data_IF_783586581610
#
_entry.id   IF_783586581610
#
_cell.length_a   1.000
_cell.length_b   1.000
_cell.length_c   1.000
_cell.angle_alpha   90.00
_cell.angle_beta   90.00
_cell.angle_gamma   90.00
#
_symmetry.space_group_name_H-M   'P 1'
#
loop_
_entity.id
_entity.type
_entity.pdbx_description
1 polymer ?
#
# COMPACT_ATOMS: atom_id res chain seq x y z
N UNK A 1 -5.40 -13.00 18.94
CA UNK A 1 -6.69 -12.86 17.76
C UNK A 1 -6.16 -13.53 16.35
N UNK A 2 -6.68 -14.29 16.22
CA UNK A 2 -6.44 -15.24 14.47
C UNK A 2 -6.75 -14.49 13.44
N UNK A 3 -5.85 -13.54 12.24
CA UNK A 3 -6.51 -13.28 11.44
C UNK A 3 -7.02 -14.25 10.18
N UNK A 4 -7.83 -14.03 9.90
CA UNK A 4 -8.69 -15.08 8.79
C UNK A 4 -7.73 -15.17 8.03
N UNK A 5 -7.32 -16.32 7.56
CA UNK A 5 -6.76 -16.60 5.86
C UNK A 5 -8.22 -16.58 4.73
N UNK A 6 -7.76 -15.35 4.01
CA UNK A 6 -8.76 -15.60 2.68
C UNK A 6 -8.77 -16.16 1.45
N UNK A 7 -7.11 -16.04 0.56
CA UNK A 7 -6.88 -16.85 -0.37
C UNK A 7 -5.38 -17.08 -0.44
N UNK A 8 -5.35 -18.02 -1.22
CA UNK A 8 -3.74 -17.88 -1.71
C UNK A 8 -3.88 -18.14 -3.48
N UNK A 9 -2.66 -18.01 -3.83
CA UNK A 9 -2.74 -17.86 -5.35
C UNK A 9 -1.08 -17.81 -5.87
N UNK A 10 -1.01 -18.24 -7.12
CA UNK A 10 0.30 -18.25 -7.72
C UNK A 10 0.58 -17.10 -8.46
N UNK A 11 1.75 -16.54 -8.19
CA UNK A 11 2.14 -15.03 -9.21
C UNK A 11 2.20 -15.31 -10.25
N UNK A 12 2.39 -16.71 -11.26
CA UNK A 12 2.61 -16.41 -12.80
C UNK A 12 1.79 -16.18 -13.73
N UNK A 13 0.45 -15.93 -13.10
CA UNK A 13 -0.50 -15.42 -14.25
C UNK A 13 -0.80 -13.77 -13.67
N UNK A 14 -0.44 -13.06 -12.63
CA UNK A 14 -0.57 -11.86 -12.89
C UNK A 14 0.68 -10.95 -13.00
N UNK A 15 0.44 -9.88 -13.56
CA UNK A 15 1.70 -8.73 -13.09
C UNK A 15 1.61 -7.97 -12.19
N UNK A 16 2.44 -7.76 -11.37
CA UNK A 16 3.05 -6.67 -10.38
C UNK A 16 3.10 -5.67 -10.63
N UNK A 17 2.12 -5.24 -10.07
CA UNK A 17 2.37 -3.40 -9.98
C UNK A 17 3.56 -2.54 -9.15
N UNK A 18 3.84 -1.95 -9.47
CA UNK A 18 5.01 -1.09 -8.42
C UNK A 18 6.02 0.09 -9.36
N UNK A 19 6.50 0.54 -8.87
CA UNK A 19 7.70 1.56 -9.08
C UNK A 19 8.78 0.57 -8.99
N UNK A 20 9.99 1.39 -9.77
CA UNK A 20 11.27 0.76 -9.53
C UNK A 20 11.47 -0.67 -9.92
N UNK A 21 10.97 -1.23 -10.41
CA UNK A 21 10.91 -2.93 -10.41
C UNK A 21 10.40 -3.84 -9.59
N UNK A 22 9.99 -2.79 -8.55
CA UNK A 22 9.88 -3.42 -7.16
C UNK A 22 8.43 -3.64 -6.72
N UNK A 23 7.21 -4.66 -6.71
CA UNK A 23 6.04 -4.65 -6.98
C UNK A 23 5.77 -4.01 -5.14
N UNK A 24 4.32 -3.80 -5.40
CA UNK A 24 3.86 -3.01 -4.00
C UNK A 24 3.27 -3.91 -2.86
N UNK A 25 3.13 -5.24 -3.38
CA UNK A 25 2.86 -6.30 -2.17
C UNK A 25 3.43 -6.37 -1.44
N UNK A 26 5.37 -6.53 -2.39
CA UNK A 26 6.90 -6.56 -1.19
C UNK A 26 6.87 -5.79 -0.08
N UNK A 27 6.25 -4.18 -0.35
CA UNK A 27 6.10 -3.21 0.79
C UNK A 27 4.95 -2.99 1.37
N UNK A 28 4.17 -4.08 1.61
CA UNK A 28 3.03 -4.35 1.82
C UNK A 28 3.13 -3.78 3.95
N UNK A 29 3.75 -4.14 4.26
CA UNK A 29 4.32 -3.84 5.83
C UNK A 29 4.68 -2.12 5.91
N UNK A 30 5.76 -1.79 5.01
CA UNK A 30 5.95 -0.72 5.19
C UNK A 30 5.08 0.64 5.07
N UNK A 31 4.13 0.15 3.52
CA UNK A 31 2.90 1.04 3.22
C UNK A 31 1.60 0.62 4.85
N UNK A 32 1.36 -0.09 5.20
CA UNK A 32 0.13 0.18 6.28
C UNK A 32 0.88 0.78 7.48
N UNK A 33 2.19 0.30 7.97
CA UNK A 33 2.46 0.92 8.68
C UNK A 33 2.74 2.69 8.40
N UNK A 34 3.14 2.86 7.19
CA UNK A 34 3.00 4.37 6.94
C UNK A 34 1.21 4.97 7.24
N UNK A 35 0.27 4.46 6.23
CA UNK A 35 -1.03 4.43 6.47
C UNK A 35 -1.57 4.79 8.23
N UNK A 36 -1.19 3.80 9.03
CA UNK A 36 -1.36 3.62 10.29
C UNK A 36 -0.63 5.44 10.65
N UNK A 37 0.67 5.76 10.32
CA UNK A 37 0.85 6.91 11.07
C UNK A 37 0.73 8.24 10.30
N UNK A 38 -0.39 8.13 9.45
CA UNK A 38 -0.84 8.90 8.67
C UNK A 38 -2.43 8.97 9.13
N UNK A 39 -2.77 8.25 10.20
CA UNK A 39 -3.88 8.07 10.68
C UNK A 39 -4.97 7.37 9.58
N UNK A 40 -4.54 6.51 8.89
CA UNK A 40 -5.43 6.52 7.59
C UNK A 40 -5.65 4.82 7.63
N UNK A 41 -6.53 4.17 8.36
CA UNK A 41 -6.45 3.05 9.15
C UNK A 41 -7.77 2.28 8.46
N UNK A 42 -8.73 3.03 7.53
CA UNK A 42 -9.96 2.31 6.81
C UNK A 42 -9.27 2.14 5.31
N UNK A 43 -7.98 2.96 4.81
CA UNK A 43 -7.45 2.25 3.54
C UNK A 43 -6.65 0.98 3.95
N UNK A 44 -5.92 1.03 5.54
CA UNK A 44 -5.33 -0.35 5.40
C UNK A 44 -5.72 -1.67 5.80
N UNK A 45 -7.10 -1.02 6.49
CA UNK A 45 -8.23 -2.24 6.64
C UNK A 45 -8.23 -2.82 5.53
N UNK A 46 -8.66 -2.41 4.53
CA UNK A 46 -8.77 -2.54 2.85
C UNK A 46 -8.06 -3.22 2.25
N UNK A 47 -6.73 -3.29 2.66
CA UNK A 47 -5.78 -4.10 2.15
C UNK A 47 -5.68 -5.71 3.13
N UNK A 48 -5.74 -6.60 2.20
CA UNK A 48 -5.01 -7.64 2.81
C UNK A 48 -3.85 -8.40 3.38
N UNK A 49 -3.13 -8.83 3.95
CA UNK A 49 -1.54 -8.59 4.54
C UNK A 49 -1.41 -9.90 3.60
N UNK A 50 -0.50 -9.74 2.60
CA UNK A 50 0.63 -10.82 1.98
C UNK A 50 1.45 -11.98 2.84
N UNK A 51 1.67 -12.83 2.58
CA UNK A 51 2.57 -13.32 2.96
C UNK A 51 3.31 -14.54 1.93
N UNK A 52 3.96 -14.29 1.57
CA UNK A 52 4.76 -15.88 0.58
C UNK A 52 5.15 -16.67 1.28
N UNK A 53 5.42 -17.63 0.56
CA UNK A 53 5.18 -19.08 1.08
C UNK A 53 6.96 -19.21 1.23
N UNK A 54 7.53 -20.57 1.19
CA UNK A 54 8.78 -20.52 1.74
C UNK A 54 9.91 -20.89 0.22
N UNK A 55 8.74 -20.57 -1.09
CA UNK A 55 9.13 -20.72 -1.98
C UNK A 55 8.98 -19.59 -2.89
N UNK A 56 8.26 -18.92 -2.55
CA UNK A 56 8.18 -17.19 -2.79
C UNK A 56 7.35 -17.63 -4.15
N UNK A 57 6.93 -18.58 -4.82
CA UNK A 57 6.17 -18.56 -6.16
C UNK A 57 4.52 -18.21 -5.55
N UNK A 58 4.05 -18.33 -4.51
CA UNK A 58 2.64 -18.25 -4.04
C UNK A 58 2.67 -17.16 -2.58
N UNK A 59 1.11 -16.41 -2.53
CA UNK A 59 1.08 -15.29 -1.69
C UNK A 59 0.02 -16.13 -0.90
N UNK A 60 -0.12 -16.01 0.13
CA UNK A 60 -1.18 -15.76 1.54
C UNK A 60 -1.83 -15.01 1.99
N UNK A 61 -3.15 -14.88 1.71
CA UNK A 61 -3.83 -13.01 1.93
C UNK A 61 -4.81 -13.60 3.09
N UNK A 62 -4.39 -12.81 4.37
CA UNK A 62 -4.92 -12.42 5.31
C UNK A 62 -5.82 -11.40 5.44
N UNK A 63 -6.95 -11.45 6.27
CA UNK A 63 -7.84 -10.07 6.51
C UNK A 63 -6.82 -9.52 7.28
N UNK A 64 -7.09 -8.20 7.86
CA UNK A 64 -6.20 -7.14 8.99
C UNK A 64 -6.99 -7.20 9.71
N UNK A 65 -8.08 -7.90 10.18
CA UNK A 65 -8.84 -8.09 11.69
C UNK A 65 -9.45 -9.16 11.06
N UNK A 66 -10.63 -9.73 12.58
CA UNK A 66 -11.22 -10.85 12.64
C UNK A 66 -12.52 -10.46 12.15
N UNK A 67 -12.96 -11.64 11.82
CA UNK A 67 -14.60 -11.44 11.61
C UNK A 67 -15.17 -12.81 10.54
N UNK A 68 -16.18 -12.66 10.03
CA UNK A 68 -16.45 -13.75 9.42
C UNK A 68 -16.42 -13.11 7.38
N UNK A 69 -15.84 -13.74 7.23
CA UNK A 69 -15.65 -13.90 5.51
C UNK A 69 -16.88 -14.36 4.76
N UNK A 70 -16.68 -13.29 3.87
CA UNK A 70 -17.55 -13.46 2.78
C UNK A 70 -17.03 -12.87 1.51
N UNK A 71 -17.03 -13.58 0.57
CA UNK A 71 -16.32 -13.35 -0.89
C UNK A 71 -17.14 -12.85 -1.78
N UNK A 72 -16.86 -11.75 -2.39
CA UNK A 72 -18.09 -11.09 -2.77
C UNK A 72 -18.88 -11.63 -4.15
N UNK A 73 -18.96 -12.89 -4.78
CA UNK A 73 -19.67 -12.79 -5.09
C UNK A 73 -21.10 -13.82 -4.30
N UNK A 74 -20.55 -14.02 -3.12
CA UNK A 74 -21.50 -14.31 -2.03
C UNK A 74 -22.07 -13.56 -1.00
N UNK A 75 -21.49 -12.33 -1.81
CA UNK A 75 -22.32 -10.81 -1.00
C UNK A 75 -24.04 -10.82 -1.65
N UNK A 76 -25.01 -10.04 -0.86
CA UNK A 76 -26.33 -9.44 -1.73
C UNK A 76 -25.83 -8.13 -1.75
N UNK A 77 -26.82 -7.72 -2.78
CA UNK A 77 -27.10 -6.37 -3.68
C UNK A 77 -26.56 -4.99 -2.78
N UNK A 78 -26.74 -4.99 -1.10
CA UNK A 78 -27.11 -4.74 -0.44
C UNK A 78 -25.50 -4.51 0.33
N UNK A 79 -25.07 -5.61 0.90
CA UNK A 79 -23.69 -5.21 0.84
C UNK A 79 -22.50 -4.72 -0.17
N UNK A 80 -22.74 -5.41 -1.32
CA UNK A 80 -21.78 -5.14 -2.39
C UNK A 80 -21.85 -3.56 -2.48
N UNK A 81 -23.00 -2.99 -2.53
CA UNK A 81 -23.17 -1.36 -2.62
C UNK A 81 -22.57 -0.96 -1.17
N UNK A 82 -23.13 -1.08 0.09
CA UNK A 82 -22.17 -0.59 1.07
C UNK A 82 -20.57 -0.58 0.98
N UNK A 83 -20.71 -1.60 0.23
CA UNK A 83 -18.68 -2.21 0.69
C UNK A 83 -18.21 -1.05 -0.33
N UNK A 84 -18.97 -0.98 -1.90
CA UNK A 84 -18.59 -0.31 -3.04
C UNK A 84 -18.37 1.26 -2.25
N UNK A 85 -18.94 1.51 -1.94
CA UNK A 85 -19.27 3.08 -1.68
C UNK A 85 -17.85 3.12 -0.09
N UNK A 86 -17.92 1.79 0.63
CA UNK A 86 -15.87 1.93 1.26
C UNK A 86 -15.18 2.32 0.71
N UNK A 87 -14.86 1.48 -0.41
CA UNK A 87 -13.89 1.18 -1.63
C UNK A 87 -13.54 2.18 -2.10
N UNK A 88 -15.01 3.62 -2.81
CA UNK A 88 -14.70 5.03 -3.46
C UNK A 88 -14.08 5.69 -2.30
N UNK A 89 -14.93 5.50 -1.31
CA UNK A 89 -14.09 6.74 0.08
C UNK A 89 -12.87 6.28 0.37
N UNK A 90 -12.43 5.08 0.34
CA UNK A 90 -10.92 4.80 0.56
C UNK A 90 -9.73 5.49 -0.60
N UNK A 91 -10.46 4.98 -2.06
CA UNK A 91 -10.13 5.54 -3.16
C UNK A 91 -9.47 7.12 -3.35
N UNK A 92 -10.47 7.96 -2.72
CA UNK A 92 -10.63 9.04 -3.15
C UNK A 92 -9.49 9.66 -1.59
N UNK A 93 -9.40 9.06 -0.33
CA UNK A 93 -8.32 9.57 0.24
C UNK A 93 -6.80 8.61 -0.41
N UNK A 94 -6.88 7.86 -0.65
CA UNK A 94 -5.94 7.52 -1.08
C UNK A 94 -4.89 8.56 -2.57
N UNK A 95 -6.04 8.90 -3.43
CA UNK A 95 -5.46 9.49 -3.93
C UNK A 95 -5.20 10.89 -3.72
N UNK A 96 -5.96 10.87 -2.68
CA UNK A 96 -5.50 13.25 -1.86
C UNK A 96 -4.36 12.94 -1.12
N UNK A 97 -4.30 11.34 -0.36
CA UNK A 97 -2.42 11.12 0.02
C UNK A 97 -1.39 10.80 -1.04
N UNK A 98 -1.71 10.54 -2.42
CA UNK A 98 -0.82 10.55 -3.03
C UNK A 98 0.13 11.51 -3.80
N UNK A 99 -0.99 12.72 -3.86
CA UNK A 99 -1.08 13.88 -4.69
C UNK A 99 -0.26 15.10 -3.66
N UNK A 100 -0.54 14.50 -2.03
CA UNK A 100 0.55 15.54 -1.23
C UNK A 100 1.52 14.88 -0.78
N UNK A 101 1.79 13.62 -0.71
CA UNK A 101 2.83 13.16 -0.87
C UNK A 101 3.89 13.00 -2.25
N UNK A 102 3.81 13.35 -3.25
CA UNK A 102 3.95 13.84 -4.58
C UNK A 102 4.78 15.05 -4.74
N UNK A 103 3.77 15.69 -4.24
CA UNK A 103 4.02 17.59 -3.87
C UNK A 103 5.20 17.81 -2.50
N UNK A 104 5.61 16.91 -2.06
CA UNK A 104 6.54 16.80 -0.82
C UNK A 104 7.80 17.20 -1.30
N UNK A 105 8.90 17.63 -1.00
CA UNK A 105 10.05 17.90 -1.31
C UNK A 105 10.86 16.57 -0.83
N UNK A 106 10.43 15.79 -0.30
CA UNK A 106 11.10 14.75 0.28
C UNK A 106 11.00 13.16 -0.92
N UNK A 107 12.16 13.25 -1.71
CA UNK A 107 12.13 11.78 -2.50
C UNK A 107 11.80 10.59 -1.80
N UNK A 108 11.67 10.40 -0.51
CA UNK A 108 11.31 9.09 0.24
C UNK A 108 9.26 9.45 0.02
N UNK A 109 8.99 10.67 0.28
CA UNK A 109 7.29 10.61 0.41
C UNK A 109 7.04 10.96 -1.39
N UNK A 110 7.75 11.32 -2.15
CA UNK A 110 7.43 11.42 -3.42
C UNK A 110 7.07 9.97 -3.62
N UNK A 111 8.41 8.88 -3.39
CA UNK A 111 8.07 7.89 -4.01
C UNK A 111 6.92 6.85 -3.32
N UNK A 112 6.67 7.63 -1.90
CA UNK A 112 5.67 6.90 -1.45
C UNK A 112 4.04 7.07 -2.06
N UNK A 113 3.89 8.61 -2.02
CA UNK A 113 3.14 8.68 -2.79
C UNK A 113 2.52 8.30 -4.43
N UNK A 114 3.95 8.22 -5.50
CA UNK A 114 3.81 7.15 -6.46
C UNK A 114 3.32 5.49 -6.22
N UNK A 115 3.85 5.38 -5.05
CA UNK A 115 3.22 3.58 -4.87
C UNK A 115 1.87 3.71 -4.90
N UNK A 116 1.30 4.75 -3.85
CA UNK A 116 -0.39 4.67 -3.77
C UNK A 116 -1.21 4.44 -4.82
N UNK A 117 -0.87 5.28 -5.71
CA UNK A 117 -1.72 5.12 -7.15
C UNK A 117 -2.06 3.60 -7.56
N UNK A 118 -1.41 2.76 -7.17
CA UNK A 118 -1.11 0.69 -6.68
C UNK A 118 -2.16 0.36 -6.13
N UNK A 119 -2.41 1.08 -4.96
CA UNK A 119 -2.45 0.51 -3.39
C UNK A 119 -3.93 -0.18 -3.82
N UNK A 120 -5.16 0.57 -4.80
CA UNK A 120 -6.23 -0.23 -4.71
C UNK A 120 -6.94 -0.74 -5.93
N UNK A 121 -5.29 -1.06 -6.94
CA UNK A 121 -5.79 -1.62 -8.06
C UNK A 121 -5.93 -3.47 -7.59
N UNK A 122 -6.84 -4.05 -8.27
CA UNK A 122 -6.46 -5.59 -8.24
C UNK A 122 -6.83 -6.03 -9.48
N UNK A 123 -7.02 -7.51 -10.19
CA UNK A 123 -7.33 -8.51 -11.44
C UNK A 123 -9.06 -7.53 -11.62
N UNK A 124 -9.72 -8.87 -10.44
CA UNK A 124 -11.29 -8.60 -10.28
C UNK A 124 -11.99 -8.88 -9.24
N UNK A 125 -13.75 -8.95 -9.35
CA UNK A 125 -13.78 -9.55 -8.46
C UNK A 125 -13.90 -10.58 -7.58
N UNK A 126 -13.23 -11.49 -7.42
CA UNK A 126 -12.91 -12.74 -7.49
C UNK A 126 -11.60 -12.61 -5.64
N UNK A 127 -11.40 -11.47 -6.10
CA UNK A 127 -10.74 -10.69 -5.24
C UNK A 127 -11.02 -10.39 -4.32
N UNK A 128 -12.06 -9.77 -3.64
CA UNK A 128 -12.53 -8.73 -3.18
C UNK A 128 -13.46 -9.82 -2.04
N UNK A 129 -13.25 -9.13 -1.11
CA UNK A 129 -13.30 -10.50 0.45
C UNK A 129 -14.56 -9.10 1.43
N UNK A 130 -15.57 -9.75 1.96
CA UNK A 130 -16.58 -8.52 2.95
C UNK A 130 -15.81 -9.34 4.26
N UNK A 131 -15.38 -8.97 5.46
CA UNK A 131 -15.40 -8.98 6.34
C UNK A 131 -15.86 -8.28 7.83
N UNK A 132 -16.87 -8.67 8.21
CA UNK A 132 -18.01 -8.47 8.70
C UNK A 132 -18.69 -7.14 8.16
N UNK A 133 -19.22 -7.18 7.03
CA UNK A 133 -19.13 -6.07 6.10
C UNK A 133 -18.52 -5.05 5.64
N UNK A 134 -17.01 -5.12 6.01
CA UNK A 134 -15.74 -4.19 5.57
C UNK A 134 -15.25 -4.65 4.25
N UNK A 135 -14.99 -4.22 3.34
CA UNK A 135 -14.23 -4.93 2.18
C UNK A 135 -12.56 -5.04 2.18
N UNK A 136 -12.38 -5.98 2.23
CA UNK A 136 -11.44 -6.28 2.07
C UNK A 136 -10.10 -6.93 0.56
N UNK A 137 -9.49 -6.30 -0.09
CA UNK A 137 -9.03 -6.83 -1.43
C UNK A 137 -7.84 -7.75 -0.75
N UNK A 138 -8.33 -8.88 -1.86
CA UNK A 138 -6.71 -9.70 -1.86
C UNK A 138 -5.85 -9.40 -3.47
N UNK A 139 -4.76 -9.96 -3.63
CA UNK A 139 -3.52 -9.29 -4.89
C UNK A 139 -4.14 -7.73 -5.56
N UNK A 140 -3.93 -6.91 -3.96
CA UNK A 140 -3.99 -5.53 -4.53
C UNK A 140 -2.95 -5.60 -4.86
N UNK A 141 -2.27 -4.26 -5.87
CA UNK A 141 -1.19 -4.29 -6.84
C UNK A 141 -0.91 -5.34 -8.04
N UNK A 142 -1.52 -5.98 -8.21
CA UNK A 142 -1.93 -6.48 -9.45
C UNK A 142 -2.83 -6.40 -10.45
N UNK A 143 -2.60 -7.14 -11.36
CA UNK A 143 -3.59 -6.34 -12.98
C UNK A 143 -3.35 -8.20 -13.68
N UNK A 144 -4.63 -8.19 -14.58
CA UNK A 144 -3.95 -9.51 -15.46
C UNK A 144 -3.26 -8.81 -16.32
N UNK A 145 -2.54 -9.74 -17.28
CA UNK A 145 -1.48 -9.35 -18.14
C UNK A 145 -2.33 -9.14 -19.86
N UNK A 146 -3.36 -9.20 -19.98
CA UNK A 146 -4.20 -8.60 -20.88
C UNK A 146 -5.19 -7.47 -20.95
N UNK A 147 -5.54 -7.31 -19.36
CA UNK A 147 -6.05 -6.05 -19.03
C UNK A 147 -5.10 -4.82 -19.37
N UNK A 148 -6.24 -3.95 -20.06
CA UNK A 148 -6.16 -2.51 -20.12
C UNK A 148 -6.03 -1.65 -18.86
N UNK A 149 -5.09 -0.71 -18.60
CA UNK A 149 -5.18 0.19 -17.66
C UNK A 149 -6.38 0.81 -17.31
N UNK A 150 -7.51 0.51 -17.01
CA UNK A 150 -8.60 1.14 -16.40
C UNK A 150 -8.32 2.10 -15.70
N UNK A 151 -9.33 3.93 -15.69
CA UNK A 151 -8.56 4.92 -14.62
C UNK A 151 -9.70 4.22 -13.51
N UNK A 152 -10.87 3.49 -13.58
CA UNK A 152 -11.18 3.34 -12.46
C UNK A 152 -10.91 1.91 -11.77
N UNK A 153 -10.18 1.59 -10.49
CA UNK A 153 -9.87 0.33 -9.76
C UNK A 153 -11.28 -0.42 -9.47
N UNK A 154 -12.19 -0.17 -9.51
CA UNK A 154 -13.43 -0.75 -9.28
C UNK A 154 -14.17 -0.83 -10.42
N UNK A 155 -13.89 -0.84 -11.03
CA UNK A 155 -15.07 -0.91 -12.64
C UNK A 155 -15.46 -2.22 -12.98
N UNK A 156 -14.95 -3.47 -12.10
CA UNK A 156 -15.45 -4.83 -12.24
C UNK A 156 -16.12 -4.84 -11.14
N UNK A 157 -16.71 -4.23 -10.16
CA UNK A 157 -17.55 -4.37 -8.90
C UNK A 157 -18.41 -3.54 -9.16
N UNK A 158 -18.68 -2.59 -10.72
CA UNK A 158 -20.14 -1.65 -10.64
C UNK A 158 -20.97 -2.69 -11.47
N UNK A 159 -22.21 -2.62 -10.99
CA UNK A 159 -23.09 -3.55 -11.99
C UNK A 159 -22.75 -2.64 -13.69
N UNK A 160 -23.00 -4.09 -14.31
CA UNK A 160 -22.69 -3.39 -15.97
C UNK A 160 -24.43 -2.84 -15.76
N UNK A 161 -24.21 -1.53 -15.93
CA UNK A 161 -25.24 -1.08 -15.97
C UNK A 161 -26.53 -0.85 -17.40
N UNK A 162 -25.57 -1.85 -18.43
CA UNK A 162 -26.19 -2.61 -19.98
C UNK A 162 -27.98 -2.94 -19.33
N UNK A 163 -28.90 -2.28 -19.73
CA UNK A 163 -29.99 -2.81 -20.13
C UNK A 163 -29.99 -4.35 -20.78
N UNK A 164 -30.64 -5.11 -20.05
CA UNK A 164 -31.33 -6.40 -20.75
C UNK A 164 -31.46 -6.03 -22.04
N UNK A 165 -30.64 -6.88 -22.87
CA UNK A 165 -30.84 -6.64 -24.36
C UNK A 165 -32.55 -6.76 -24.76
N UNK A 166 -33.20 -5.37 -24.94
CA UNK A 166 -34.65 -5.49 -25.17
C UNK A 166 -35.68 -7.11 -25.63
N UNK A 167 -35.84 -8.02 -24.94
CA UNK A 167 -36.28 -9.07 -25.83
C UNK A 167 -37.44 -8.31 -26.15
N UNK A 168 -37.11 -8.37 -27.56
CA UNK A 168 -38.45 -7.76 -28.69
C UNK A 168 -39.89 -8.38 -28.35
N UNK A 169 -40.57 -7.68 -27.10
CA UNK A 169 -41.74 -8.68 -27.06
C UNK A 169 -42.44 -8.51 -28.57
N UNK A 170 -43.05 -9.35 -29.13
CA UNK A 170 -43.66 -9.66 -30.19
C UNK A 170 -44.99 -8.52 -30.58
N UNK A 171 -44.72 -7.05 -31.05
CA UNK A 171 -45.68 -6.55 -30.97
C UNK A 171 -47.56 -6.61 -31.20
N UNK A 172 -48.05 -7.03 -29.90
CA UNK A 172 -49.18 -6.88 -30.12
C UNK A 172 -50.15 -5.33 -30.17
N UNK A 173 -50.42 -5.00 -31.25
CA UNK A 173 -51.84 -4.26 -31.29
C UNK A 173 -51.91 -3.06 -31.39
N UNK A 174 -51.55 -1.79 -31.87
CA UNK A 174 -52.10 -0.56 -31.79
C UNK A 174 -53.43 -0.19 -31.73
N UNK A 175 -53.71 1.02 -31.05
CA UNK A 175 -55.48 1.11 -30.47
C UNK A 175 -55.27 2.50 -30.37
N UNK A 176 -55.45 3.49 -30.97
CA UNK A 176 -55.61 4.89 -31.36
C UNK A 176 -57.15 5.76 -30.42
N UNK A 177 -56.83 6.26 -29.30
CA UNK A 177 -57.20 7.38 -29.57
C UNK A 177 -56.89 8.28 -27.91
N UNK A 178 -56.58 10.30 -28.83
CA UNK A 178 -56.43 10.61 -27.51
C UNK A 178 -57.70 11.61 -27.29
N UNK A 179 -57.78 12.35 -25.78
CA UNK A 179 -56.85 13.27 -25.22
C UNK A 179 -57.85 13.52 -23.83
N UNK A 180 -56.80 13.75 -22.84
CA UNK A 180 -57.43 14.77 -22.05
C UNK A 180 -56.71 15.43 -21.21
N UNK A 181 -56.71 16.69 -21.01
CA UNK A 181 -55.90 18.16 -20.26
C UNK A 181 -55.77 17.85 -18.72
N UNK A 182 -54.45 18.36 -18.20
CA UNK A 182 -53.82 19.18 -17.46
C UNK A 182 -54.82 19.48 -16.42
N UNK A 183 -53.94 19.82 -14.88
CA UNK A 183 -53.13 20.90 -14.91
C UNK A 183 -52.30 20.44 -13.73
N UNK A 184 -51.14 21.34 -14.13
CA UNK A 184 -49.62 21.71 -13.55
C UNK A 184 -50.15 22.32 -12.08
N UNK A 185 -49.28 21.16 -10.84
CA UNK A 185 -49.21 21.83 -9.47
C UNK A 185 -47.67 22.47 -9.43
N UNK A 186 -47.72 23.54 -9.00
CA UNK A 186 -46.08 24.42 -8.92
C UNK A 186 -45.07 23.77 -7.82
N UNK A 187 -43.93 23.89 -7.75
CA UNK A 187 -43.48 24.12 -7.02
C UNK A 187 -43.34 24.60 -5.33
N UNK A 188 -43.22 24.32 -4.57
CA UNK A 188 -43.21 24.79 -3.12
C UNK A 188 -41.55 25.21 -2.54
N UNK A 189 -41.51 26.33 -2.43
CA UNK A 189 -40.30 26.70 -1.89
C UNK A 189 -40.19 26.48 -0.34
N UNK A 190 -39.05 26.03 0.34
CA UNK A 190 -39.03 25.66 1.65
C UNK A 190 -37.87 26.79 1.70
N UNK A 191 -38.05 27.77 2.63
CA UNK A 191 -36.97 29.31 2.16
C UNK A 191 -36.29 29.06 4.03
N UNK A 192 -35.52 28.82 4.67
CA UNK A 192 -35.12 29.97 5.43
C UNK A 192 -34.67 29.30 6.76
N UNK A 193 -33.65 28.92 6.63
CA UNK A 193 -33.05 28.44 8.14
C UNK A 193 -31.56 29.35 8.63
N UNK A 194 -31.80 30.83 8.61
CA UNK A 194 -30.28 31.39 9.37
C UNK A 194 -30.50 30.96 10.95
N UNK A 195 -29.56 30.59 11.42
CA UNK A 195 -28.96 30.25 12.92
C UNK A 195 -27.31 30.76 12.51
N UNK A 196 -27.46 31.91 12.88
CA UNK A 196 -25.85 32.22 14.06
C UNK A 196 -24.65 31.74 13.70
N UNK A 197 -23.69 32.52 12.59
CA UNK A 197 -22.85 33.74 12.90
C UNK A 197 -22.71 33.76 14.44
N UNK A 198 -22.35 33.15 15.28
CA UNK A 198 -21.18 33.36 16.29
C UNK A 198 -20.03 32.64 16.41
N UNK A 199 -19.40 32.11 16.17
CA UNK A 199 -18.45 31.07 16.54
C UNK A 199 -17.27 31.69 15.84
N UNK A 200 -16.81 33.06 15.62
CA UNK A 200 -15.39 33.38 14.76
C UNK A 200 -14.72 34.16 16.29
N UNK A 201 -14.90 34.68 17.16
CA UNK A 201 -14.38 35.09 18.20
C UNK A 201 -13.34 33.72 18.95
N UNK A 202 -14.01 32.45 19.09
CA UNK A 202 -12.89 30.99 20.06
C UNK A 202 -12.43 30.87 19.25
N UNK A 203 -11.88 30.47 17.97
CA UNK A 203 -10.85 30.12 17.14
C UNK A 203 -9.78 31.40 17.32
N UNK A 204 -9.91 32.50 17.36
CA UNK A 204 -8.76 33.60 17.50
C UNK A 204 -8.33 32.57 19.01
N UNK A 205 -8.87 32.49 19.79
CA UNK A 205 -8.11 32.95 21.58
C UNK A 205 -7.60 31.11 21.45
N UNK A 206 -8.10 30.38 20.92
CA UNK A 206 -7.41 28.74 20.54
C UNK A 206 -5.63 28.84 20.10
N UNK A 207 -5.61 29.70 18.80
CA UNK A 207 -4.79 29.89 17.83
C UNK A 207 -3.83 30.51 18.61
N UNK A 208 -4.41 31.82 19.32
CA UNK A 208 -3.19 32.45 20.26
C UNK A 208 -2.58 31.49 21.22
N UNK A 209 -3.57 30.73 21.85
CA UNK A 209 -2.71 30.22 22.91
C UNK A 209 -2.06 28.90 22.30
N UNK A 210 -2.17 28.60 21.32
CA UNK A 210 -1.21 27.97 21.15
C UNK A 210 0.12 28.02 20.20
N UNK A 211 0.12 28.77 20.02
CA UNK A 211 1.06 30.03 19.66
C UNK A 211 1.96 30.27 20.34
N UNK A 212 1.59 30.54 21.72
CA UNK A 212 1.99 31.02 22.75
C UNK A 212 2.81 29.56 23.98
N UNK A 213 1.93 28.65 23.61
CA UNK A 213 2.86 27.58 23.89
C UNK A 213 3.65 26.92 22.92
N UNK A 214 3.42 26.87 21.87
CA UNK A 214 4.76 26.57 20.90
C UNK A 214 6.09 27.59 20.96
N UNK A 215 5.72 28.69 21.08
CA UNK A 215 6.82 29.67 21.54
C UNK A 215 7.63 29.38 22.99
N UNK A 216 6.88 28.93 24.10
CA UNK A 216 7.72 28.81 24.94
C UNK A 216 8.57 27.50 25.68
N UNK A 217 7.88 26.32 24.62
CA UNK A 217 8.31 25.16 24.14
C UNK A 217 9.97 25.59 23.19
N UNK A 218 10.11 25.93 22.74
CA UNK A 218 10.92 26.71 21.33
C UNK A 218 11.89 27.66 22.48
N UNK A 219 11.86 27.99 23.56
CA UNK A 219 12.74 28.76 24.68
C UNK A 219 13.40 27.83 25.54
N UNK A 220 12.33 26.87 25.46
CA UNK A 220 13.03 25.19 26.23
C UNK A 220 13.78 24.61 26.25
N UNK A 221 14.48 24.26 25.06
CA UNK A 221 15.42 23.60 24.51
C UNK A 221 16.94 24.02 24.61
N UNK A 222 17.47 23.34 25.61
CA UNK A 222 18.90 24.16 25.90
C UNK A 222 19.78 23.04 24.20
N UNK A 223 20.92 23.76 23.98
CA UNK A 223 21.25 23.23 22.78
C UNK A 223 22.58 21.87 23.19
N UNK A 224 22.11 21.48 23.14
CA UNK A 224 23.26 19.93 23.59
C UNK A 224 24.03 20.25 22.78
N UNK A 225 25.49 20.29 23.41
CA UNK A 225 26.88 20.52 23.15
C UNK A 225 27.53 18.56 22.80
N UNK A 226 27.44 19.12 21.42
CA UNK A 226 27.93 17.51 21.39
C UNK A 226 29.55 17.70 22.15
N UNK A 227 29.43 16.17 22.50
CA UNK A 227 30.81 16.14 23.31
C UNK A 227 31.86 15.76 21.89
N UNK A 228 33.22 16.31 22.34
CA UNK A 228 34.36 16.45 21.35
C UNK A 228 34.62 14.76 20.88
N UNK A 229 34.84 14.38 20.08
CA UNK A 229 35.22 12.91 19.75
C UNK A 229 36.61 12.97 19.64
N UNK A 230 36.97 11.24 20.43
CA UNK A 230 37.97 10.96 20.93
C UNK A 230 39.02 10.74 19.68
N UNK A 231 40.17 11.52 19.88
CA UNK A 231 40.88 10.85 18.74
C UNK A 231 41.73 9.66 18.65
N UNK A 232 41.26 9.03 17.45
CA UNK A 232 41.90 7.78 17.35
C UNK A 232 43.62 7.94 16.94
N UNK A 233 44.04 7.70 17.92
CA UNK A 233 45.33 7.96 17.27
C UNK A 233 46.01 6.84 16.75
N UNK A 234 46.51 6.68 14.93
CA UNK A 234 47.00 5.96 14.58
C UNK A 234 48.72 5.61 14.47
N UNK A 235 48.09 4.22 15.56
CA UNK A 235 49.20 3.06 15.75
C UNK A 235 50.12 3.87 13.81
N UNK A 236 51.42 4.11 14.41
CA UNK A 236 52.74 4.24 13.29
C UNK A 236 53.07 2.76 13.19
N UNK A 237 52.29 2.57 11.64
CA UNK A 237 52.93 1.58 10.88
C UNK A 237 54.66 2.06 10.56
N UNK A 238 55.44 1.01 11.73
CA UNK A 238 56.90 0.87 11.53
C UNK A 238 57.02 0.38 10.15
N UNK A 239 57.42 0.81 9.46
CA UNK A 239 58.16 0.51 7.80
C UNK A 239 59.00 -0.37 8.00
N UNK A 240 59.19 -1.83 7.69
CA UNK A 240 59.98 -2.88 7.83
C UNK A 240 61.42 -2.13 6.59
N UNK A 241 62.87 -2.62 7.18
CA UNK A 241 63.50 -1.70 6.21
C UNK A 241 63.90 -2.63 5.32
N UNK A 242 64.44 -2.25 3.80
CA UNK A 242 64.40 -2.66 2.54
C UNK A 242 66.02 -3.48 2.67
N UNK A 243 66.07 -5.03 3.03
CA UNK A 243 66.89 -5.57 2.76
C UNK A 243 67.27 -5.74 1.19
N UNK A 244 68.65 -5.24 0.51
CA UNK A 244 68.58 -5.20 -1.16
C UNK A 244 69.01 -7.16 -1.18
N UNK A 245 68.34 -7.66 -2.02
CA UNK A 245 68.85 -8.95 -2.93
C UNK A 245 68.66 -8.32 -4.28
N UNK A 246 69.26 -9.52 -4.96
CA UNK A 246 69.32 -8.56 -6.75
C UNK A 246 68.33 -9.67 -7.47
N UNK A 247 68.13 -8.70 -9.26
CA UNK A 247 66.99 -9.64 -9.70
C UNK A 247 67.01 -10.72 -9.86
N UNK A 248 65.98 -11.28 -9.98
CA UNK A 248 65.61 -12.84 -10.78
C UNK A 248 65.24 -12.49 -12.30
N UNK A 249 66.51 -12.43 -13.48
CA UNK A 249 65.53 -13.23 -14.36
C UNK A 249 64.59 -14.19 -14.66
N UNK A 250 62.89 -13.84 -14.89
CA UNK A 250 62.09 -14.54 -15.63
C UNK A 250 60.57 -13.64 -14.89
N UNK A 251 59.73 -13.88 -15.59
CA UNK A 251 58.05 -13.47 -15.48
C UNK A 251 57.95 -11.69 -15.54
N UNK A 252 58.00 -11.55 -16.73
CA UNK A 252 56.99 -10.72 -17.27
C UNK A 252 55.53 -10.59 -16.55
N UNK A 253 55.01 -9.76 -15.43
CA UNK A 253 54.01 -9.38 -15.54
C UNK A 253 53.77 -8.75 -14.17
N UNK A 254 52.79 -7.54 -14.12
CA UNK A 254 52.32 -6.49 -13.18
C UNK A 254 51.57 -6.84 -12.03
N UNK A 255 52.23 -7.54 -10.59
CA UNK A 255 51.76 -7.23 -9.70
C UNK A 255 50.52 -5.93 -8.75
N UNK A 256 49.43 -6.25 -9.45
CA UNK A 256 48.47 -5.00 -8.19
C UNK A 256 47.77 -6.26 -7.56
N UNK A 257 48.02 -5.86 -6.32
CA UNK A 257 47.22 -6.78 -4.77
C UNK A 257 45.99 -7.61 -5.15
N UNK A 258 46.74 -8.82 -4.56
CA UNK A 258 45.37 -9.86 -4.06
C UNK A 258 45.35 -9.64 -2.57
N UNK A 259 44.51 -8.88 -1.91
CA UNK A 259 44.22 -9.50 -0.95
C UNK A 259 42.72 -9.78 -0.92
N UNK A 260 42.01 -11.35 -0.73
CA UNK A 260 40.85 -11.72 -0.18
C UNK A 260 41.29 -12.62 0.86
N UNK A 261 40.43 -12.71 1.99
CA UNK A 261 40.85 -13.44 3.03
C UNK A 261 39.74 -14.88 2.93
N UNK A 262 40.59 -15.73 3.74
CA UNK A 262 40.00 -17.35 3.43
C UNK A 262 38.50 -17.68 3.81
N UNK A 263 37.43 -17.78 3.23
CA UNK A 263 36.83 -18.37 3.82
C UNK A 263 36.84 -19.59 4.55
N UNK A 264 36.26 -19.85 5.56
CA UNK A 264 36.04 -20.94 6.61
C UNK A 264 34.81 -22.11 5.85
N UNK A 265 35.41 -23.36 5.17
CA UNK A 265 34.61 -24.34 5.00
C UNK A 265 33.87 -25.12 6.26
N UNK A 266 32.35 -25.36 6.37
CA UNK A 266 31.85 -25.77 7.38
C UNK A 266 32.37 -27.85 7.42
N UNK A 267 33.13 -28.69 8.58
CA UNK A 267 33.16 -29.55 8.54
C UNK A 267 32.10 -30.62 8.42
N UNK A 268 32.43 -31.71 7.63
CA UNK A 268 31.29 -33.04 7.80
C UNK A 268 31.17 -33.67 9.16
N UNK A 269 30.32 -33.94 9.67
CA UNK A 269 30.32 -34.36 10.74
C UNK A 269 30.32 -35.83 10.39
N UNK A 270 30.91 -36.62 11.53
CA UNK A 270 31.67 -38.26 11.42
C UNK A 270 30.26 -38.81 12.05
N UNK A 271 29.74 -39.82 11.15
CA UNK A 271 28.40 -40.89 11.71
C UNK A 271 29.62 -41.92 12.31
N UNK A 272 29.44 -42.23 13.35
CA UNK A 272 30.02 -43.42 14.22
C UNK A 272 29.25 -44.48 13.65
N UNK A 273 29.68 -45.49 12.88
CA UNK A 273 28.93 -46.91 12.86
C UNK A 273 29.35 -47.76 14.30
N UNK A 274 28.78 -48.09 14.77
CA UNK A 274 28.97 -49.12 15.70
C UNK A 274 28.59 -50.23 14.94
N UNK A 275 29.71 -51.18 15.02
CA UNK A 275 29.54 -52.39 15.16
C UNK A 275 29.79 -53.72 16.01
N UNK A 276 28.52 -54.50 16.60
CA UNK A 276 28.93 -55.62 17.68
C UNK A 276 28.12 -56.17 17.15
N UNK A 277 28.28 -57.41 16.55
CA UNK A 277 27.84 -58.64 16.95
C UNK A 277 26.80 -59.46 17.25
#
# INVERSE_FOLDING_TARGET
MTKPFLRSGSLDRLVALGENGQPIYAQAQSIREALRLKQQPAIADCLAIPQLNAQQDRIDWYAPFSGQVRPWSAADDNQRRAALTQLDACLTDVEALSRQAVAAPQAALQRFGALLRYLLRFPDMQHVYLVDGKPVLTFWGFSHAEQRSDDDPFACLRPDDAPPPAVAAPAAATAPDMPAAAPMVPPQPRAAGRRRLLLLPAIAVVMATLAALGWHWRQSTPPTRRPPLPYLRLRQCVRPRRRRSNPCRRCRWPRRRCCLPPRRLPRPSRRRMRATR
#
